data_IF_359188469217
#
_entry.id   IF_359188469217
#
_cell.length_a   1.000
_cell.length_b   1.000
_cell.length_c   1.000
_cell.angle_alpha   90.00
_cell.angle_beta   90.00
_cell.angle_gamma   90.00
#
_symmetry.space_group_name_H-M   'P 1'
#
loop_
_entity.id
_entity.type
_entity.pdbx_description
1 polymer ?
#
# COMPACT_ATOMS: atom_id res chain seq x y z
N UNK A 1 12.92 -19.35 22.19
CA UNK A 1 14.02 -18.98 22.14
C UNK A 1 14.00 -18.43 20.67
N UNK A 2 14.26 -19.46 19.77
CA UNK A 2 14.59 -19.26 18.28
C UNK A 2 13.70 -18.52 17.78
N UNK A 3 12.37 -18.54 18.37
CA UNK A 3 11.41 -16.85 17.76
C UNK A 3 11.80 -15.61 18.20
N UNK A 4 12.20 -15.40 19.04
CA UNK A 4 12.88 -14.42 20.10
C UNK A 4 13.75 -13.68 19.31
N UNK A 5 14.92 -14.74 18.87
CA UNK A 5 16.35 -14.63 18.54
C UNK A 5 16.28 -14.27 16.82
N UNK A 6 15.03 -14.75 16.39
CA UNK A 6 15.00 -14.40 14.98
C UNK A 6 14.12 -13.16 14.68
N UNK A 7 13.08 -12.57 15.53
CA UNK A 7 12.06 -11.37 15.75
C UNK A 7 13.71 -10.36 15.86
N UNK A 8 14.30 -10.82 17.03
CA UNK A 8 15.82 -9.81 17.35
C UNK A 8 16.46 -9.59 15.68
N UNK A 9 16.80 -10.62 15.25
CA UNK A 9 17.90 -10.20 13.85
C UNK A 9 16.84 -9.34 13.09
N UNK A 10 16.17 -9.45 12.50
CA UNK A 10 15.00 -8.65 11.92
C UNK A 10 14.63 -7.65 12.50
N UNK A 11 14.58 -7.38 13.90
CA UNK A 11 14.86 -5.71 14.40
C UNK A 11 15.95 -5.30 14.12
N UNK A 12 16.96 -5.73 14.34
CA UNK A 12 18.47 -5.19 13.79
C UNK A 12 18.93 -4.64 12.47
N UNK A 13 18.47 -5.74 11.66
CA UNK A 13 18.59 -5.52 9.80
C UNK A 13 17.62 -4.56 9.48
N UNK A 14 16.81 -4.83 9.94
CA UNK A 14 15.63 -3.42 9.45
C UNK A 14 16.32 -1.94 10.08
N UNK A 15 16.75 -2.40 11.38
CA UNK A 15 17.02 -0.71 12.05
C UNK A 15 18.55 -0.44 11.47
N UNK A 16 19.57 -1.18 10.60
CA UNK A 16 20.40 -0.33 10.33
C UNK A 16 20.23 0.85 8.76
N UNK A 17 18.87 0.66 8.35
CA UNK A 17 19.00 1.54 7.40
C UNK A 17 18.79 3.46 8.09
N UNK A 18 18.18 3.05 9.01
CA UNK A 18 17.63 4.44 10.20
C UNK A 18 18.79 4.83 10.65
N UNK A 19 19.57 4.13 11.17
CA UNK A 19 20.82 4.09 12.13
C UNK A 19 21.93 4.58 11.27
N UNK A 20 21.78 4.38 9.94
CA UNK A 20 22.76 4.83 8.65
C UNK A 20 22.37 6.35 8.69
N UNK A 21 21.40 6.36 8.14
CA UNK A 21 20.53 7.57 8.22
C UNK A 21 20.60 8.65 9.21
N UNK A 22 20.31 8.39 10.28
CA UNK A 22 20.97 9.48 11.43
C UNK A 22 22.25 9.44 11.54
N UNK A 23 23.68 8.55 10.97
CA UNK A 23 24.96 8.98 11.58
C UNK A 23 25.37 9.78 10.24
N UNK A 24 24.74 9.47 8.62
CA UNK A 24 25.25 10.07 7.99
C UNK A 24 24.18 11.48 7.80
N UNK A 25 23.33 11.96 8.68
CA UNK A 25 23.08 13.18 8.83
C UNK A 25 23.52 13.90 10.10
N UNK A 26 23.81 13.18 10.78
CA UNK A 26 24.87 13.18 12.32
C UNK A 26 26.58 14.24 11.51
N UNK A 27 27.14 13.30 10.86
CA UNK A 27 28.46 13.74 10.16
C UNK A 27 28.07 14.93 9.17
N UNK A 28 26.62 15.23 8.60
CA UNK A 28 27.08 16.89 7.61
C UNK A 28 26.30 17.79 9.37
N UNK A 29 26.41 17.77 10.30
CA UNK A 29 26.16 18.98 10.95
C UNK A 29 24.28 19.16 11.39
N UNK A 30 23.69 18.24 11.29
CA UNK A 30 22.06 17.76 11.54
C UNK A 30 21.87 16.98 12.61
N UNK A 31 20.85 17.13 13.19
CA UNK A 31 20.12 15.92 14.26
C UNK A 31 20.27 14.39 13.86
N UNK A 32 21.24 14.10 14.63
CA UNK A 32 20.72 12.59 14.34
C UNK A 32 19.64 11.67 14.48
N UNK A 33 18.87 12.27 16.12
CA UNK A 33 17.52 11.89 16.15
C UNK A 33 16.53 12.05 15.49
N UNK A 34 16.34 13.55 14.59
CA UNK A 34 15.19 13.66 13.70
C UNK A 34 15.20 12.60 12.87
N UNK A 35 16.68 12.48 11.84
CA UNK A 35 16.51 11.82 10.74
C UNK A 35 16.47 10.19 11.22
N UNK A 36 16.91 9.75 11.95
CA UNK A 36 16.64 8.51 12.33
C UNK A 36 15.13 8.45 12.79
N UNK A 37 14.68 9.01 14.09
CA UNK A 37 13.06 9.23 13.76
C UNK A 37 12.73 8.98 12.57
N UNK A 38 12.92 9.67 11.69
CA UNK A 38 12.40 9.71 10.24
C UNK A 38 12.65 8.63 9.04
N UNK A 39 13.74 8.01 9.33
CA UNK A 39 13.64 6.54 8.96
C UNK A 39 12.79 5.60 9.45
N UNK A 40 12.74 5.73 11.00
CA UNK A 40 11.19 4.80 11.42
C UNK A 40 9.99 5.17 10.86
N UNK A 41 9.40 6.58 10.81
CA UNK A 41 8.09 7.23 10.80
C UNK A 41 7.36 7.14 8.93
N UNK A 42 8.79 7.14 8.58
CA UNK A 42 8.26 7.64 7.05
C UNK A 42 7.61 6.05 6.25
N UNK A 43 8.12 5.11 6.35
CA UNK A 43 7.88 3.84 5.78
C UNK A 43 6.57 3.61 6.48
N UNK A 44 6.03 4.16 7.82
CA UNK A 44 5.28 3.72 8.53
C UNK A 44 4.00 4.62 7.75
N UNK A 45 4.14 5.35 8.04
CA UNK A 45 3.50 6.46 7.56
C UNK A 45 3.06 6.27 6.05
N UNK A 46 3.77 5.82 4.94
CA UNK A 46 3.92 5.40 3.29
C UNK A 46 2.94 4.80 3.57
N UNK A 47 3.11 3.53 4.46
CA UNK A 47 2.08 2.08 4.77
C UNK A 47 0.71 2.06 4.81
N UNK A 48 0.66 3.54 5.82
CA UNK A 48 -1.14 3.78 6.44
C UNK A 48 -1.32 4.31 5.80
N UNK A 49 -0.75 4.90 4.37
CA UNK A 49 -1.37 6.51 3.47
C UNK A 49 -2.01 5.46 2.51
N UNK A 50 -1.27 4.14 1.89
CA UNK A 50 -1.52 3.19 1.09
C UNK A 50 -2.92 2.55 1.32
N UNK A 51 -2.42 1.83 2.77
CA UNK A 51 -3.33 1.31 3.32
C UNK A 51 -5.00 1.82 3.51
N UNK A 52 -4.91 3.01 3.68
CA UNK A 52 -6.07 4.14 3.39
C UNK A 52 -6.54 4.44 2.18
N UNK A 53 -5.88 4.45 1.27
CA UNK A 53 -5.96 4.70 -0.18
C UNK A 53 -6.74 3.50 -0.94
N UNK A 54 -6.40 2.09 -0.71
CA UNK A 54 -7.09 1.00 -0.85
C UNK A 54 -8.05 0.93 -0.26
N UNK A 55 -7.90 0.65 0.90
CA UNK A 55 -9.46 0.80 2.38
C UNK A 55 -10.54 1.73 1.49
N UNK A 56 -9.87 2.96 0.62
CA UNK A 56 -11.03 4.00 0.46
C UNK A 56 -11.42 3.73 -1.03
N UNK A 57 -10.67 3.06 -1.53
CA UNK A 57 -10.81 2.49 -3.29
C UNK A 57 -12.16 1.00 -3.01
N UNK A 58 -11.95 -0.01 -2.38
CA UNK A 58 -12.84 -0.90 -1.88
C UNK A 58 -14.17 -0.35 -0.77
N UNK A 59 -14.16 0.34 0.04
CA UNK A 59 -14.96 0.68 0.33
C UNK A 59 -16.42 1.95 -0.32
N UNK A 60 -15.75 2.44 -1.43
CA UNK A 60 -16.36 3.27 -2.31
C UNK A 60 -17.41 2.48 -3.51
N UNK A 61 -19.26 2.68 -2.48
CA UNK A 61 -19.88 2.19 -3.34
C UNK A 61 -19.86 1.99 -4.63
N UNK A 62 -19.00 3.48 -5.31
CA UNK A 62 -19.94 3.64 -6.57
C UNK A 62 -18.90 2.55 -7.46
N UNK A 63 -17.82 1.77 -6.70
CA UNK A 63 -17.18 0.59 -8.02
C UNK A 63 -17.79 -0.29 -8.28
N UNK A 64 -18.62 -0.81 -7.33
CA UNK A 64 -19.57 -1.68 -6.85
C UNK A 64 -20.38 -1.44 -8.22
N UNK A 65 -21.37 -0.41 -7.70
CA UNK A 65 -22.38 -0.30 -8.50
C UNK A 65 -21.72 0.05 -10.68
N UNK A 66 -20.56 0.68 -10.87
CA UNK A 66 -19.97 0.35 -12.11
C UNK A 66 -19.70 -0.96 -12.71
N UNK A 67 -19.52 -2.05 -11.86
CA UNK A 67 -19.35 -3.13 -11.64
C UNK A 67 -20.41 -4.29 -12.26
N UNK A 68 -21.21 -3.83 -11.61
CA UNK A 68 -22.76 -4.28 -12.11
C UNK A 68 -23.38 -3.55 -12.95
N UNK A 69 -23.41 -2.03 -12.79
CA UNK A 69 -23.61 -1.37 -14.47
C UNK A 69 -22.66 -2.04 -15.75
N UNK A 70 -21.50 -2.55 -15.68
CA UNK A 70 -20.78 -2.84 -16.84
C UNK A 70 -21.03 -4.15 -17.26
N UNK A 71 -21.46 -5.07 -16.13
CA UNK A 71 -22.25 -6.19 -16.41
C UNK A 71 -23.67 -6.73 -17.02
N UNK A 72 -24.29 -5.53 -16.69
CA UNK A 72 -25.90 -5.19 -17.30
C UNK A 72 -25.32 -5.04 -18.99
N UNK A 73 -24.70 -4.42 -18.75
CA UNK A 73 -23.98 -3.45 -20.22
C UNK A 73 -24.03 -4.69 -21.49
N UNK A 74 -23.03 -5.35 -20.74
CA UNK A 74 -22.22 -6.62 -21.91
C UNK A 74 -23.62 -7.46 -21.76
N UNK A 75 -24.60 -8.01 -20.87
CA UNK A 75 -25.34 -8.26 -20.88
C UNK A 75 -26.65 -8.12 -22.52
N UNK A 76 -27.19 -6.46 -22.18
CA UNK A 76 -27.67 -6.25 -23.28
C UNK A 76 -26.90 -6.39 -24.80
N UNK A 77 -25.86 -6.27 -24.26
CA UNK A 77 -24.83 -5.95 -25.90
C UNK A 77 -25.28 -7.69 -26.85
N UNK A 78 -24.84 -8.83 -25.55
CA UNK A 78 -24.83 -10.43 -25.93
C UNK A 78 -26.60 -10.40 -26.64
N UNK A 79 -27.07 -9.75 -25.56
CA UNK A 79 -29.23 -10.01 -26.19
C UNK A 79 -29.06 -9.50 -27.56
N UNK A 80 -28.59 -8.15 -27.50
CA UNK A 80 -28.56 -7.72 -28.63
C UNK A 80 -27.88 -8.19 -30.13
N UNK A 81 -26.78 -9.08 -30.06
CA UNK A 81 -26.14 -9.85 -30.81
C UNK A 81 -26.67 -11.17 -31.38
N UNK A 82 -27.48 -11.67 -30.48
CA UNK A 82 -28.14 -12.68 -30.32
C UNK A 82 -29.69 -12.80 -30.98
N UNK A 83 -30.29 -11.25 -30.84
CA UNK A 83 -31.36 -11.11 -31.69
C UNK A 83 -31.10 -10.80 -33.10
N UNK A 84 -30.10 -9.90 -33.33
CA UNK A 84 -29.67 -9.47 -34.66
C UNK A 84 -29.13 -10.78 -35.21
N UNK A 85 -28.59 -12.07 -35.24
CA UNK A 85 -28.38 -13.24 -35.83
C UNK A 85 -29.53 -14.16 -35.84
N UNK A 86 -30.72 -14.08 -35.50
CA UNK A 86 -32.09 -14.13 -35.35
C UNK A 86 -33.13 -14.16 -36.42
N UNK A 87 -32.76 -12.82 -37.02
CA UNK A 87 -33.22 -12.40 -37.99
C UNK A 87 -31.95 -12.53 -39.28
#
# INVERSE_FOLDING_TARGET
MLFVDMLFVVAVAISFIPILTGYCAHSRGRSFWLWFALGWVLPLASFFLLFALIAREELDPGRRLLGEARQILRDAEEQAKAAKTRF
#
